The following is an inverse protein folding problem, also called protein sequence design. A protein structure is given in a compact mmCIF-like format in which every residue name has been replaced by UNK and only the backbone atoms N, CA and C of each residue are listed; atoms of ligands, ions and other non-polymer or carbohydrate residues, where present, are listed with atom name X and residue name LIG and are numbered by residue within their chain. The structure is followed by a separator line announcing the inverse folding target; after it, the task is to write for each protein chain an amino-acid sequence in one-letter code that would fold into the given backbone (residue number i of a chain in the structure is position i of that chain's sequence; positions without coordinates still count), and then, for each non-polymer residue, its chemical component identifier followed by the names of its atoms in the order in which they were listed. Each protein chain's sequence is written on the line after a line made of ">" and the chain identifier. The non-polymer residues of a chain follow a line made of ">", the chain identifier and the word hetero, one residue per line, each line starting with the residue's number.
data_IF_358317776493
#
_entry.id   IF_358317776493
#
_cell.length_a   1.000
_cell.length_b   1.000
_cell.length_c   1.000
_cell.angle_alpha   90.00
_cell.angle_beta   90.00
_cell.angle_gamma   90.00
#
_symmetry.space_group_name_H-M   'P 1'
#
loop_
_entity.id
_entity.type
_entity.pdbx_description
1 polymer ?
#
# COMPACT_ATOMS: atom_id res chain seq x y z
N UNK A 1 17.92 7.86 9.98
CA UNK A 1 19.04 8.11 9.48
C UNK A 1 19.27 7.59 8.34
N UNK A 2 19.26 8.09 7.05
CA UNK A 2 20.06 7.10 6.13
C UNK A 2 21.19 7.19 5.61
N UNK A 3 21.88 5.81 5.14
CA UNK A 3 23.01 5.60 5.01
C UNK A 3 23.25 4.92 3.98
N UNK A 4 24.81 4.85 3.17
CA UNK A 4 25.00 4.20 2.18
C UNK A 4 24.80 2.92 2.63
N UNK A 5 24.60 2.08 1.33
CA UNK A 5 24.49 0.50 1.10
C UNK A 5 25.77 0.13 2.03
N UNK A 6 25.42 -1.29 2.66
CA UNK A 6 26.50 -1.90 3.59
C UNK A 6 27.17 -2.70 2.09
N UNK A 7 28.21 -2.72 1.69
CA UNK A 7 28.81 -3.72 0.83
C UNK A 7 30.04 -4.78 1.39
N UNK A 8 29.63 -4.75 2.47
CA UNK A 8 30.22 -6.29 3.16
C UNK A 8 29.16 -7.35 3.67
N UNK A 9 29.79 -7.99 2.34
CA UNK A 9 28.91 -9.79 2.68
C UNK A 9 29.04 -10.18 4.18
N UNK A 10 28.23 -9.56 4.75
CA UNK A 10 27.52 -10.24 6.31
C UNK A 10 26.38 -10.21 5.88
N UNK A 11 25.78 -11.45 6.10
CA UNK A 11 24.42 -11.90 5.70
C UNK A 11 23.27 -11.08 7.47
N UNK A 12 22.87 -9.82 7.08
CA UNK A 12 22.39 -9.63 8.25
C UNK A 12 21.03 -9.11 7.20
N UNK A 13 19.46 -9.79 7.32
CA UNK A 13 18.83 -8.70 6.89
C UNK A 13 18.64 -7.43 6.50
N UNK A 14 17.78 -6.88 5.50
CA UNK A 14 17.87 -5.34 5.20
C UNK A 14 16.98 -5.09 6.37
N UNK A 15 16.10 -5.78 6.79
CA UNK A 15 14.77 -4.96 7.75
C UNK A 15 15.31 -5.26 9.02
N UNK A 16 16.54 -6.27 9.65
CA UNK A 16 16.96 -6.10 10.91
C UNK A 16 18.15 -5.53 11.16
N UNK A 17 18.91 -4.88 10.15
CA UNK A 17 19.64 -4.02 9.70
C UNK A 17 19.19 -2.71 10.46
N UNK A 18 18.09 -2.05 9.78
CA UNK A 18 17.31 -1.19 10.18
C UNK A 18 16.71 -1.31 11.47
N UNK A 19 16.22 -2.40 12.07
CA UNK A 19 15.55 -2.36 13.47
C UNK A 19 16.79 -2.22 14.39
N UNK A 20 18.16 -2.95 14.49
CA UNK A 20 19.20 -2.60 15.07
C UNK A 20 19.91 -1.28 14.97
N UNK A 21 20.16 -0.81 14.00
CA UNK A 21 20.91 0.36 13.63
C UNK A 21 20.24 1.83 13.40
N UNK A 22 18.65 1.96 13.32
CA UNK A 22 18.05 3.33 13.07
C UNK A 22 18.43 3.91 11.81
N UNK A 23 19.42 2.82 10.86
CA UNK A 23 19.73 3.29 9.51
C UNK A 23 19.46 2.59 8.38
N UNK A 24 18.91 3.50 7.48
CA UNK A 24 18.22 3.25 6.22
C UNK A 24 19.11 3.40 5.07
N UNK A 25 19.54 1.81 4.59
CA UNK A 25 20.39 1.61 3.67
C UNK A 25 19.95 2.69 2.51
N UNK A 26 20.43 3.41 1.73
CA UNK A 26 19.89 4.05 0.74
C UNK A 26 20.90 4.03 -0.60
N UNK A 27 20.19 3.58 -1.82
CA UNK A 27 21.48 3.50 -2.94
C UNK A 27 20.70 4.61 -3.59
N UNK A 28 21.76 5.25 -4.53
CA UNK A 28 21.46 6.67 -5.84
C UNK A 28 20.80 5.98 -6.76
N UNK A 29 19.65 5.64 -6.60
CA UNK A 29 18.23 5.33 -7.61
C UNK A 29 17.13 5.56 -6.99
N UNK A 30 16.03 5.56 -8.27
CA UNK A 30 15.00 6.19 -7.72
C UNK A 30 13.83 5.47 -6.99
N UNK A 31 13.96 4.30 -7.12
CA UNK A 31 13.52 3.46 -6.19
C UNK A 31 13.94 3.92 -4.37
N UNK A 32 15.25 3.68 -4.38
CA UNK A 32 15.49 3.64 -2.92
C UNK A 32 14.97 5.03 -2.83
N UNK A 33 15.46 6.80 -3.51
CA UNK A 33 14.72 7.60 -2.88
C UNK A 33 13.29 7.98 -2.52
N UNK A 34 12.21 7.13 -3.48
CA UNK A 34 10.67 6.72 -2.95
C UNK A 34 11.01 6.07 -1.83
N UNK A 35 11.59 5.27 -1.73
CA UNK A 35 11.57 4.34 -0.13
C UNK A 35 12.03 5.21 0.77
N UNK A 36 12.77 6.48 0.30
CA UNK A 36 13.46 7.29 1.87
C UNK A 36 12.38 8.29 1.98
N UNK A 37 11.42 8.55 0.83
CA UNK A 37 10.81 9.86 0.78
C UNK A 37 9.64 8.88 2.19
N UNK A 38 9.18 7.90 1.60
CA UNK A 38 8.27 7.29 2.62
C UNK A 38 8.90 7.16 3.91
N UNK A 39 9.83 6.56 4.58
CA UNK A 39 10.24 6.72 5.76
C UNK A 39 10.38 8.16 6.59
N UNK A 40 10.15 9.75 5.61
CA UNK A 40 9.74 10.69 5.81
C UNK A 40 8.41 10.91 5.66
N UNK A 41 7.70 10.50 5.47
CA UNK A 41 6.26 10.91 5.32
C UNK A 41 5.67 9.92 6.21
N UNK A 42 5.78 9.16 6.22
CA UNK A 42 4.99 8.16 7.01
C UNK A 42 5.45 6.72 8.00
N UNK A 43 6.47 7.70 8.92
CA UNK A 43 7.97 7.38 9.66
C UNK A 43 6.58 6.00 10.82
N UNK A 44 5.70 5.94 10.80
CA UNK A 44 4.49 5.44 11.89
C UNK A 44 4.98 4.14 11.12
N UNK A 45 4.21 3.99 9.79
CA UNK A 45 3.75 2.98 8.83
C UNK A 45 5.16 2.76 8.64
N UNK A 46 6.42 2.69 8.24
CA UNK A 46 7.52 2.51 7.78
C UNK A 46 7.71 1.57 8.77
N UNK A 47 7.94 2.26 10.26
CA UNK A 47 8.16 1.36 11.25
C UNK A 47 7.36 0.11 11.58
N UNK A 48 6.28 0.35 11.39
CA UNK A 48 5.46 -0.90 11.89
C UNK A 48 5.45 -2.12 10.60
N UNK A 49 5.98 -1.95 9.22
CA UNK A 49 5.96 -2.60 8.37
C UNK A 49 7.66 -2.95 8.53
N UNK A 50 8.55 -2.69 8.94
CA UNK A 50 10.05 -2.87 9.52
C UNK A 50 9.82 -3.85 10.63
N UNK A 51 9.09 -3.47 11.93
CA UNK A 51 8.71 -4.39 12.94
C UNK A 51 8.11 -5.92 12.60
N UNK A 52 6.97 -5.45 11.77
CA UNK A 52 6.87 -6.38 11.39
C UNK A 52 7.15 -7.83 10.97
N UNK A 53 8.08 -7.50 9.59
CA UNK A 53 9.40 -8.40 9.03
C UNK A 53 10.16 -8.84 10.06
N UNK A 54 10.79 -7.74 10.84
CA UNK A 54 11.51 -8.76 11.79
C UNK A 54 11.11 -9.56 12.74
N UNK A 55 10.08 -9.29 12.74
CA UNK A 55 8.90 -10.22 13.73
C UNK A 55 8.56 -11.58 13.13
N UNK A 56 7.79 -11.51 12.29
CA UNK A 56 7.90 -12.85 11.27
C UNK A 56 8.83 -13.51 10.56
N UNK A 57 10.22 -12.67 10.22
CA UNK A 57 11.29 -13.67 10.04
C UNK A 57 11.85 -14.70 11.39
N UNK A 58 12.20 -13.78 12.62
CA UNK A 58 12.37 -14.23 13.15
C UNK A 58 11.50 -15.55 14.08
N UNK A 59 10.19 -15.67 13.38
CA UNK A 59 9.25 -16.72 13.86
C UNK A 59 9.53 -17.88 12.65
N UNK A 60 9.64 -17.18 11.17
CA UNK A 60 10.07 -18.18 10.76
C UNK A 60 11.16 -19.06 10.18
N UNK A 61 12.52 -18.37 11.40
CA UNK A 61 13.47 -18.83 11.23
C UNK A 61 13.29 -19.83 12.28
N UNK A 62 12.66 -19.73 13.67
CA UNK A 62 12.10 -20.28 14.50
C UNK A 62 11.66 -21.69 14.43
N UNK A 63 10.95 -21.97 13.42
CA UNK A 63 9.61 -22.94 13.15
C UNK A 63 10.58 -23.79 12.27
N UNK A 64 12.02 -23.10 11.20
CA UNK A 64 12.50 -23.39 10.46
C UNK A 64 11.57 -23.69 8.91
N UNK A 65 10.62 -22.82 9.02
CA UNK A 65 10.21 -22.68 7.74
C UNK A 65 10.51 -22.77 6.59
N UNK A 66 10.66 -23.62 5.43
CA UNK A 66 10.92 -23.81 4.55
C UNK A 66 10.62 -22.87 3.30
N UNK A 67 9.76 -21.55 3.29
CA UNK A 67 9.00 -20.74 2.41
C UNK A 67 8.68 -19.08 3.65
N UNK A 68 8.66 -18.07 2.82
CA UNK A 68 8.75 -16.82 3.53
C UNK A 68 6.90 -16.93 3.73
N UNK A 69 6.97 -16.51 5.21
CA UNK A 69 5.31 -16.22 5.50
C UNK A 69 4.32 -15.40 5.11
N UNK A 70 3.21 -15.47 4.83
CA UNK A 70 2.67 -14.97 3.98
C UNK A 70 2.42 -13.65 4.44
N UNK A 71 2.39 -13.31 6.22
CA UNK A 71 2.31 -12.03 6.74
C UNK A 71 3.71 -10.94 6.12
N UNK A 72 4.69 -11.94 5.79
CA UNK A 72 6.07 -11.18 5.31
C UNK A 72 5.68 -10.40 3.92
N UNK A 73 4.50 -11.67 2.95
CA UNK A 73 4.51 -11.31 1.65
C UNK A 73 3.67 -10.05 1.70
N UNK A 74 2.64 -10.08 2.84
CA UNK A 74 1.29 -9.21 2.60
C UNK A 74 2.10 -7.72 3.34
N UNK A 75 2.93 -7.23 3.99
CA UNK A 75 3.99 -6.79 4.42
C UNK A 75 4.68 -5.77 3.00
N UNK A 76 5.62 -6.58 2.29
CA UNK A 76 5.96 -6.45 0.73
C UNK A 76 5.28 -5.36 0.14
N UNK A 77 4.36 -6.33 -0.32
CA UNK A 77 3.08 -6.06 -1.33
C UNK A 77 2.56 -4.68 -0.93
N UNK A 78 2.34 -4.53 0.55
CA UNK A 78 1.78 -3.11 1.02
C UNK A 78 3.26 -1.99 0.86
N UNK A 79 3.86 -2.29 1.79
CA UNK A 79 5.38 -1.42 1.03
C UNK A 79 5.61 -0.77 -0.27
N UNK A 80 5.35 -1.65 -1.30
CA UNK A 80 5.86 -1.59 -3.14
C UNK A 80 4.75 -0.92 -3.52
N UNK A 81 3.06 -1.47 -3.36
CA UNK A 81 2.08 -0.96 -3.98
C UNK A 81 1.08 -0.63 -3.09
N UNK A 82 1.42 -0.49 -2.17
CA UNK A 82 0.05 0.23 -0.92
C UNK A 82 -0.48 1.63 -1.48
N UNK A 83 -2.16 2.12 -0.98
CA UNK A 83 -2.30 2.99 -0.80
C UNK A 83 -3.13 2.89 0.46
N UNK A 84 -3.40 4.04 1.53
CA UNK A 84 -4.23 4.00 2.52
C UNK A 84 -5.32 4.98 2.05
N UNK A 85 -6.65 4.30 2.29
CA UNK A 85 -7.73 4.76 1.69
C UNK A 85 -8.82 5.58 2.57
N UNK A 86 -9.37 6.22 2.92
CA UNK A 86 -9.78 6.34 4.32
C UNK A 86 -11.36 7.22 3.82
N UNK A 87 -12.50 7.30 4.63
CA UNK A 87 -13.63 7.39 4.52
C UNK A 87 -14.72 7.42 5.83
N UNK A 88 -15.38 8.11 6.45
CA UNK A 88 -16.54 7.86 6.74
C UNK A 88 -17.73 7.64 6.42
N UNK A 89 -17.81 7.19 5.36
CA UNK A 89 -18.79 6.23 4.67
C UNK A 89 -18.37 4.96 3.95
N UNK A 90 -18.65 3.73 5.10
CA UNK A 90 -18.51 2.70 4.72
C UNK A 90 -19.65 1.61 3.44
N UNK A 91 -20.03 2.90 2.81
CA UNK A 91 -20.55 2.45 1.58
C UNK A 91 -19.69 2.61 0.46
N UNK A 92 -19.14 3.61 0.62
CA UNK A 92 -18.03 4.06 -0.75
C UNK A 92 -16.87 2.85 -0.13
N UNK A 93 -16.37 3.04 1.04
CA UNK A 93 -15.03 1.48 1.48
C UNK A 93 -15.57 0.11 0.48
N UNK A 94 -16.73 0.12 0.99
CA UNK A 94 -17.55 -1.57 0.74
C UNK A 94 -17.27 -1.84 -1.43
N UNK A 95 -17.88 -0.49 -1.87
CA UNK A 95 -17.86 -0.34 -3.24
C UNK A 95 -16.26 -0.92 -3.76
N UNK A 96 -15.44 -0.41 -3.15
CA UNK A 96 -13.77 -0.66 -3.51
C UNK A 96 -13.92 -2.44 -3.32
N UNK A 97 -14.18 -3.11 -2.47
CA UNK A 97 -14.16 -4.27 -1.94
C UNK A 97 -14.90 -4.93 -3.31
N UNK A 98 -16.09 -4.68 -3.54
CA UNK A 98 -17.32 -5.00 -4.27
C UNK A 98 -16.58 -4.74 -5.79
N UNK A 99 -16.09 -3.97 -5.91
CA UNK A 99 -15.29 -3.90 -7.59
C UNK A 99 -16.16 -3.22 -7.99
N UNK A 100 -17.23 -2.47 -7.77
CA UNK A 100 -18.23 -1.34 -8.23
C UNK A 100 -17.36 -0.48 -8.95
N UNK A 101 -16.77 -0.25 -9.47
CA UNK A 101 -15.52 0.55 -9.83
C UNK A 101 -16.65 1.78 -10.48
N UNK A 102 -17.45 1.19 -11.35
CA UNK A 102 -18.70 2.41 -12.36
C UNK A 102 -19.31 3.44 -11.31
N UNK A 103 -20.01 2.57 -10.34
CA UNK A 103 -20.61 3.36 -9.39
C UNK A 103 -20.05 3.99 -7.90
N UNK A 104 -18.74 3.50 -7.96
CA UNK A 104 -18.22 4.34 -6.98
C UNK A 104 -17.53 5.74 -7.46
N UNK A 105 -16.72 5.60 -9.10
CA UNK A 105 -16.09 6.83 -9.41
C UNK A 105 -16.87 7.92 -10.22
N UNK A 106 -18.21 7.09 -11.04
CA UNK A 106 -18.90 8.02 -11.93
C UNK A 106 -20.74 8.24 -11.33
N UNK A 107 -21.37 7.10 -10.40
CA UNK A 107 -22.22 7.52 -9.90
C UNK A 107 -22.13 8.66 -8.63
N UNK A 108 -21.01 7.97 -7.91
CA UNK A 108 -21.08 8.46 -6.61
C UNK A 108 -19.45 9.45 -6.72
N UNK A 109 -19.16 9.92 -7.98
CA UNK A 109 -18.13 11.05 -8.18
C UNK A 109 -17.79 12.09 -7.00
N UNK A 110 -18.95 13.16 -7.09
CA UNK A 110 -18.86 13.48 -5.72
C UNK A 110 -18.81 13.37 -4.48
N UNK A 111 -19.77 12.31 -3.94
CA UNK A 111 -18.94 11.58 -2.88
C UNK A 111 -17.97 11.44 -2.71
N UNK A 112 -16.82 10.34 -3.35
CA UNK A 112 -15.59 10.04 -3.80
C UNK A 112 -14.55 11.31 -3.16
N UNK A 113 -15.21 12.50 -4.20
CA UNK A 113 -13.81 13.71 -4.16
C UNK A 113 -14.24 14.76 -2.61
N UNK A 114 -15.46 14.58 -2.26
CA UNK A 114 -15.99 15.12 -0.60
C UNK A 114 -15.60 14.03 0.70
N UNK A 115 -15.90 12.97 0.24
CA UNK A 115 -15.59 12.02 1.63
C UNK A 115 -14.65 11.08 1.37
N UNK A 116 -13.66 11.33 0.73
CA UNK A 116 -12.70 9.67 0.69
C UNK A 116 -11.21 10.78 0.70
N UNK A 117 -10.00 10.14 1.09
CA UNK A 117 -8.60 10.68 1.20
C UNK A 117 -8.32 9.35 0.53
N UNK A 118 -6.84 9.72 -0.16
CA UNK A 118 -6.23 8.49 -0.79
C UNK A 118 -4.70 9.05 -0.75
N UNK A 119 -4.52 8.36 -0.08
CA UNK A 119 -2.41 8.24 0.30
C UNK A 119 -1.86 7.13 -0.25
N UNK A 120 -0.85 7.62 -1.37
CA UNK A 120 -0.52 6.48 -2.11
C UNK A 120 0.69 6.50 -1.14
N UNK A 121 1.25 4.93 -0.81
CA UNK A 121 2.45 4.59 0.43
C UNK A 121 3.53 4.04 -0.25
N UNK A 122 2.82 3.35 -1.23
CA UNK A 122 3.95 1.89 -2.05
C UNK A 122 4.81 2.56 -2.72
N UNK A 123 6.41 2.75 -2.32
CA UNK A 123 7.47 3.64 -2.94
C UNK A 123 7.65 2.62 -4.13
N UNK A 124 7.35 1.63 -4.56
CA UNK A 124 7.47 1.32 -5.96
C UNK A 124 6.27 1.69 -6.98
N UNK A 125 5.68 1.45 -6.74
CA UNK A 125 3.90 2.31 -7.19
C UNK A 125 4.63 3.94 -7.77
N UNK A 126 4.83 4.82 -6.22
CA UNK A 126 5.07 5.64 -6.75
C UNK A 126 6.20 6.23 -7.57
N UNK A 127 6.98 4.91 -7.83
CA UNK A 127 7.76 5.14 -8.99
C UNK A 127 7.10 5.20 -10.35
N UNK A 128 6.63 3.76 -10.68
CA UNK A 128 5.78 3.63 -11.58
C UNK A 128 4.98 4.53 -11.61
N UNK A 129 4.20 5.34 -11.09
CA UNK A 129 3.28 6.88 -11.13
C UNK A 129 4.21 7.55 -11.92
N UNK A 130 5.38 8.09 -11.95
CA UNK A 130 6.19 8.75 -13.01
C UNK A 130 5.82 8.50 -14.53
N UNK A 131 5.38 7.58 -14.94
CA UNK A 131 5.00 6.68 -16.17
C UNK A 131 3.49 6.38 -16.12
N UNK A 132 2.56 6.88 -15.97
CA UNK A 132 1.50 5.92 -15.83
C UNK A 132 0.82 5.14 -17.03
N UNK A 133 0.51 4.05 -16.59
CA UNK A 133 -0.57 2.93 -17.68
C UNK A 133 -1.32 2.53 -17.26
N UNK A 134 -2.42 2.09 -18.35
CA UNK A 134 -3.46 1.32 -17.80
C UNK A 134 -2.65 -0.31 -17.43
N UNK A 135 -3.54 -0.76 -15.80
CA UNK A 135 -3.37 -1.63 -15.45
C UNK A 135 -2.08 -1.37 -13.98
N UNK A 136 -2.06 -0.02 -14.12
CA UNK A 136 -1.53 0.36 -12.74
C UNK A 136 -2.34 0.63 -11.85
N UNK A 137 -2.33 -0.84 -10.42
CA UNK A 137 -3.39 -0.96 -10.02
C UNK A 137 -2.34 -1.24 -8.11
N UNK A 138 -2.81 -0.18 -7.24
CA UNK A 138 -2.65 -0.33 -5.70
C UNK A 138 -3.29 -1.13 -5.25
N UNK A 139 -2.48 -1.78 -3.58
CA UNK A 139 -3.01 -2.38 -2.42
C UNK A 139 -3.49 -1.66 -1.47
N UNK A 140 -4.51 -1.70 -1.13
CA UNK A 140 -5.50 -0.50 -0.56
C UNK A 140 -5.79 -1.29 0.79
N UNK A 141 -5.51 -0.53 1.82
CA UNK A 141 -5.84 -0.46 3.48
C UNK A 141 -7.29 0.62 3.33
N UNK A 142 -8.06 0.04 3.49
CA UNK A 142 -9.65 0.64 3.81
C UNK A 142 -9.63 0.64 5.23
N UNK A 143 -9.59 2.24 5.57
CA UNK A 143 -10.05 2.79 6.65
C UNK A 143 -11.26 3.38 6.91
N UNK A 144 -12.10 2.82 7.85
CA UNK A 144 -13.78 3.86 8.51
C UNK A 144 -13.32 5.00 9.31
N UNK A 145 -12.52 5.75 8.84
CA UNK A 145 -12.23 6.71 9.90
C UNK A 145 -12.53 8.37 9.66
N UNK A 146 -12.81 9.39 10.55
CA UNK A 146 -12.45 10.72 9.70
C UNK A 146 -11.22 10.91 8.55
N UNK A 147 -11.79 11.51 7.71
CA UNK A 147 -10.91 12.00 6.44
C UNK A 147 -9.63 12.57 7.22
N UNK A 148 -9.34 13.33 8.26
CA UNK A 148 -8.61 13.98 9.26
C UNK A 148 -7.68 13.35 9.79
N UNK A 149 -8.11 12.43 9.98
CA UNK A 149 -7.55 11.74 11.07
C UNK A 149 -5.89 11.32 10.59
N UNK A 150 -5.09 11.12 11.29
CA UNK A 150 -3.80 10.66 11.14
C UNK A 150 -3.43 9.00 10.12
N UNK A 151 -3.45 9.52 9.38
CA UNK A 151 -3.03 8.23 8.20
C UNK A 151 -2.31 7.05 8.48
N UNK A 152 -1.14 8.18 8.81
CA UNK A 152 -0.28 7.08 9.28
C UNK A 152 0.25 6.33 10.60
N UNK A 153 -0.25 6.38 11.62
CA UNK A 153 -0.77 5.57 12.63
C UNK A 153 -1.73 5.15 12.38
N UNK A 154 -2.87 5.46 11.67
CA UNK A 154 -3.73 4.34 11.55
C UNK A 154 -3.88 3.13 10.54
N UNK A 155 -2.93 3.23 9.70
CA UNK A 155 -2.57 2.22 8.87
C UNK A 155 -1.25 1.39 9.20
N UNK A 156 -0.23 2.10 10.69
CA UNK A 156 0.82 1.21 11.31
C UNK A 156 -0.17 0.46 12.18
N UNK A 157 -1.40 1.27 12.44
CA UNK A 157 -2.12 0.00 13.77
C UNK A 157 -2.71 -1.11 13.19
N UNK A 158 -3.62 -0.82 11.86
CA UNK A 158 -4.05 -1.77 11.13
C UNK A 158 -3.01 -3.33 10.45
N UNK A 159 -1.70 -2.57 10.50
CA UNK A 159 -0.71 -3.60 10.01
C UNK A 159 -0.35 -4.11 11.50
N UNK A 160 -0.04 -3.90 12.51
CA UNK A 160 0.22 -4.47 13.65
C UNK A 160 -1.10 -5.37 14.15
N UNK A 161 -2.44 -5.21 13.51
CA UNK A 161 -2.99 -6.58 13.47
C UNK A 161 -2.87 -7.99 12.75
N UNK A 162 -2.49 -8.92 13.44
CA UNK A 162 -1.76 -9.84 12.96
C UNK A 162 -3.19 -10.79 11.80
N UNK A 163 -4.50 -10.27 12.23
CA UNK A 163 -5.82 -11.30 10.98
C UNK A 163 -5.69 -10.72 10.09
N UNK A 164 -5.06 -9.11 10.14
CA UNK A 164 -5.30 -8.33 8.86
C UNK A 164 -3.50 -8.94 7.77
N UNK A 165 -3.16 -9.55 8.22
CA UNK A 165 -1.78 -10.04 7.48
C UNK A 165 -1.89 -11.65 6.75
N UNK A 166 -3.59 -11.87 7.35
CA UNK A 166 -3.57 -13.63 7.35
C UNK A 166 -3.49 -13.91 5.99
N UNK A 167 -3.78 -12.81 5.11
CA UNK A 167 -3.68 -12.78 3.72
C UNK A 167 -3.89 -11.92 2.83
N UNK A 168 -2.83 -11.77 1.97
CA UNK A 168 -2.92 -10.61 0.63
C UNK A 168 -4.38 -10.27 0.22
N UNK A 169 -5.39 -10.87 0.17
CA UNK A 169 -6.47 -10.53 0.50
C UNK A 169 -7.23 -9.59 0.80
N UNK A 170 -6.53 -9.63 1.99
CA UNK A 170 -7.19 -8.42 2.86
C UNK A 170 -6.69 -7.02 2.96
N UNK A 171 -5.87 -6.45 1.78
CA UNK A 171 -5.58 -5.04 0.88
C UNK A 171 -6.54 -5.88 -0.54
N UNK A 172 -7.54 -4.62 -0.52
CA UNK A 172 -8.36 -4.43 -1.52
C UNK A 172 -7.47 -3.91 -2.56
N UNK A 173 -7.43 -4.60 -4.33
CA UNK A 173 -6.76 -3.64 -5.12
C UNK A 173 -7.66 -2.66 -5.31
N UNK A 174 -7.07 -1.29 -6.36
CA UNK A 174 -7.44 -0.48 -6.69
C UNK A 174 -7.25 0.31 -7.52
N UNK A 175 -7.43 -0.08 -8.78
CA UNK A 175 -7.23 0.80 -9.95
C UNK A 175 -7.09 2.25 -9.96
N UNK A 176 -5.59 2.74 -10.18
CA UNK A 176 -5.34 4.22 -9.28
C UNK A 176 -5.85 4.96 -10.71
N UNK A 177 -5.85 4.76 -11.88
CA UNK A 177 -6.19 5.95 -12.36
C UNK A 177 -7.73 5.82 -12.75
N UNK A 178 -8.33 5.41 -12.02
CA UNK A 178 -9.95 5.77 -11.59
C UNK A 178 -10.14 6.67 -10.68
N UNK A 179 -9.27 6.93 -9.63
CA UNK A 179 -9.39 7.76 -9.08
C UNK A 179 -9.71 9.17 -9.55
N UNK A 180 -11.11 9.69 -9.06
CA UNK A 180 -11.28 11.22 -9.42
C UNK A 180 -9.84 12.12 -9.37
N UNK A 181 -9.18 12.86 -10.59
CA UNK A 181 -8.56 13.98 -10.69
C UNK A 181 -6.97 13.38 -11.02
N UNK A 182 -7.09 11.98 -10.95
CA UNK A 182 -5.68 11.00 -10.67
C UNK A 182 -5.32 11.06 -12.38
N UNK A 183 -5.95 11.03 -13.39
CA UNK A 183 -5.84 11.25 -14.76
C UNK A 183 -6.82 11.74 -15.30
N UNK A 184 -6.78 12.34 -16.20
CA UNK A 184 -7.49 13.31 -17.46
C UNK A 184 -8.83 12.48 -18.14
N UNK A 185 -8.56 11.21 -18.08
CA UNK A 185 -9.02 9.96 -19.32
C UNK A 185 -10.13 9.95 -18.17
N UNK A 186 -10.28 10.22 -16.67
CA UNK A 186 -11.30 9.59 -15.84
C UNK A 186 -12.31 10.56 -15.73
N UNK A 187 -12.44 11.53 -16.44
CA UNK A 187 -13.31 12.49 -16.46
C UNK A 187 -14.70 12.31 -17.33
N UNK A 188 -14.47 10.88 -18.02
CA UNK A 188 -15.60 10.61 -18.83
C UNK A 188 -15.98 9.19 -18.41
N UNK A 189 -17.38 9.19 -18.21
CA UNK A 189 -17.55 7.60 -18.00
C UNK A 189 -17.23 6.32 -19.10
N UNK A 190 -16.81 7.09 -19.87
CA UNK A 190 -16.40 5.53 -21.26
C UNK A 190 -14.98 5.04 -20.40
N UNK A 191 -14.44 6.11 -19.95
CA UNK A 191 -13.14 5.62 -19.42
C UNK A 191 -13.10 4.48 -18.30
N UNK A 192 -14.31 4.21 -17.67
CA UNK A 192 -14.70 2.90 -16.85
C UNK A 192 -15.10 2.07 -17.43
N UNK A 193 -15.25 1.82 -18.63
CA UNK A 193 -16.28 0.88 -19.40
C UNK A 193 -14.96 -0.37 -20.15
N UNK A 194 -13.93 0.06 -19.08
CA UNK A 194 -12.78 -1.07 -19.49
C UNK A 194 -12.57 -2.02 -18.85
N UNK A 195 -13.11 -3.35 -19.65
CA UNK A 195 -13.48 -4.35 -18.15
C UNK A 195 -11.93 -4.72 -17.89
N UNK A 196 -10.98 -4.69 -18.98
CA UNK A 196 -9.42 -5.48 -18.50
C UNK A 196 -8.70 -4.64 -17.05
N UNK A 197 -8.97 -3.20 -16.98
CA UNK A 197 -8.80 -2.74 -16.40
C UNK A 197 -9.68 -2.17 -14.91
N UNK A 198 -11.19 -2.18 -15.26
CA UNK A 198 -11.91 -2.21 -13.82
C UNK A 198 -12.56 -3.23 -14.01
N UNK A 199 -11.94 -4.26 -13.86
CA UNK A 199 -12.27 -5.98 -13.58
C UNK A 199 -13.57 -5.98 -12.13
N UNK A 200 -14.42 -6.56 -12.62
CA UNK A 200 -15.37 -7.07 -11.91
C UNK A 200 -14.90 -7.83 -10.18
N UNK A 201 -13.81 -8.40 -10.63
CA UNK A 201 -13.53 -9.26 -9.38
C UNK A 201 -13.82 -10.90 -9.71
N UNK A 202 -13.14 -11.96 -8.98
CA UNK A 202 -13.31 -12.69 -9.15
C UNK A 202 -14.79 -13.21 -7.75
N UNK A 203 -16.13 -13.24 -8.66
CA UNK A 203 -17.47 -13.46 -7.84
C UNK A 203 -17.10 -15.05 -7.39
N UNK A 204 -17.19 -14.97 -5.99
CA UNK A 204 -17.05 -16.17 -5.03
C UNK A 204 -18.51 -16.88 -5.52
#
# INVERSE_FOLDING_TARGET
>A
VFAPPIVNGGAMDYETLIAESGAIPTRDNRHDLFNALQWLSCPKLKSAINAGHVFHLQHDLKHEAKARSTPRDVLTMFDESGVIVVSEDPALLRMIRDFRWRELFVSRRCDVVNNMRFLLVGHGLLEKSLAPFIGLTAKAILLAQPINSDLDAAAANWLANSVNLASSRNLAPLPLLGIPGWDVRNETPAFYENASYFCAGYRR
#
